data_IF_370245768955
#
_entry.id   IF_370245768955
#
_cell.length_a   1.000
_cell.length_b   1.000
_cell.length_c   1.000
_cell.angle_alpha   90.00
_cell.angle_beta   90.00
_cell.angle_gamma   90.00
#
_symmetry.space_group_name_H-M   'P 1'
#
loop_
_entity.id
_entity.type
_entity.pdbx_description
1 polymer ?
#
# COMPACT_ATOMS: atom_id res chain seq x y z
N UNK A 1 -37.04 -17.81 50.66
CA UNK A 1 -37.29 -17.58 51.88
C UNK A 1 -36.95 -18.44 52.74
N UNK A 2 -36.63 -17.55 54.25
CA UNK A 2 -36.63 -18.26 55.25
C UNK A 2 -35.15 -19.90 55.17
N UNK A 3 -34.36 -20.00 55.71
CA UNK A 3 -34.04 -19.41 57.19
C UNK A 3 -33.88 -19.84 58.64
N UNK A 4 -32.78 -19.68 59.49
CA UNK A 4 -32.39 -19.91 60.47
C UNK A 4 -32.55 -20.95 61.14
N UNK A 5 -31.51 -21.92 61.88
CA UNK A 5 -31.34 -22.05 63.21
C UNK A 5 -29.87 -21.20 63.38
N UNK A 6 -29.29 -21.00 64.75
CA UNK A 6 -29.56 -21.23 66.09
C UNK A 6 -28.20 -22.39 66.28
N UNK A 7 -27.23 -22.10 67.25
CA UNK A 7 -27.25 -21.63 68.94
C UNK A 7 -25.75 -20.86 68.48
N UNK A 8 -25.54 -19.91 69.25
CA UNK A 8 -26.00 -19.17 70.44
C UNK A 8 -24.93 -19.30 71.82
N UNK A 9 -24.38 -18.22 72.72
CA UNK A 9 -23.84 -18.35 74.21
C UNK A 9 -22.62 -18.72 74.18
N UNK A 10 -21.74 -18.29 75.08
CA UNK A 10 -21.84 -17.09 76.00
C UNK A 10 -21.02 -16.32 76.72
N UNK A 11 -20.27 -15.33 76.95
CA UNK A 11 -20.36 -14.96 78.59
C UNK A 11 -18.56 -14.43 78.82
N UNK A 12 -17.73 -13.71 79.14
CA UNK A 12 -18.45 -13.00 80.22
C UNK A 12 -17.80 -11.38 81.06
N UNK A 13 -18.79 -10.73 81.22
CA UNK A 13 -18.50 -8.93 81.43
C UNK A 13 -17.55 -8.72 82.60
N UNK A 14 -16.94 -7.92 82.40
CA UNK A 14 -15.92 -6.97 83.69
C UNK A 14 -16.85 -6.89 85.03
N UNK A 15 -16.26 -6.87 85.51
CA UNK A 15 -16.41 -5.29 86.74
C UNK A 15 -14.90 -5.46 88.30
N UNK A 16 -15.19 -4.08 88.75
CA UNK A 16 -14.42 -3.70 89.89
C UNK A 16 -12.95 -4.16 89.97
N UNK A 17 -11.72 -3.20 90.40
CA UNK A 17 -12.00 -2.03 90.56
C UNK A 17 -10.42 -1.87 90.21
N UNK A 18 -9.64 -0.96 90.76
CA UNK A 18 -10.02 0.53 91.15
C UNK A 18 -8.13 1.47 90.78
N UNK A 19 -8.31 2.41 91.88
CA UNK A 19 -6.88 3.78 91.74
C UNK A 19 -6.39 4.04 90.35
N UNK A 20 -7.08 5.33 90.78
CA UNK A 20 -6.14 6.48 89.94
C UNK A 20 -5.70 6.65 88.56
N UNK A 21 -5.56 7.98 87.46
CA UNK A 21 -5.90 9.36 88.10
C UNK A 21 -6.37 10.36 86.47
N UNK A 22 -6.74 11.45 87.39
CA UNK A 22 -7.79 12.38 86.04
C UNK A 22 -6.85 13.11 85.06
N UNK A 23 -7.45 13.51 84.04
CA UNK A 23 -7.11 14.36 83.00
C UNK A 23 -6.97 15.78 83.62
N UNK A 24 -5.50 16.18 82.87
CA UNK A 24 -5.31 17.83 83.41
C UNK A 24 -3.91 17.84 82.62
N UNK A 25 -3.36 19.33 82.42
CA UNK A 25 -1.95 19.24 82.09
C UNK A 25 -1.92 19.58 80.70
N UNK A 26 -2.15 20.49 79.40
CA UNK A 26 -1.40 22.12 80.29
C UNK A 26 0.42 22.08 79.98
N UNK A 27 0.83 22.76 78.31
CA UNK A 27 1.48 23.59 77.84
C UNK A 27 3.29 23.05 79.58
N UNK A 28 4.46 23.52 78.83
CA UNK A 28 5.81 23.38 78.91
C UNK A 28 7.06 22.57 79.60
N UNK A 29 7.96 23.14 79.06
CA UNK A 29 9.35 22.35 79.96
C UNK A 29 9.82 21.48 79.24
N UNK A 30 10.71 21.25 78.32
CA UNK A 30 11.43 20.41 78.11
C UNK A 30 12.89 21.39 77.25
N UNK A 31 14.06 21.42 77.40
CA UNK A 31 15.02 20.68 79.03
C UNK A 31 16.04 20.85 78.91
N UNK A 32 16.71 21.44 80.35
CA UNK A 32 18.14 21.84 80.48
C UNK A 32 18.87 22.32 79.81
N UNK A 33 18.36 24.06 79.55
CA UNK A 33 19.85 24.66 79.33
C UNK A 33 21.01 25.07 80.31
N UNK A 34 22.51 24.30 80.41
CA UNK A 34 23.25 25.05 81.78
C UNK A 34 24.16 25.19 80.81
N UNK A 35 24.85 26.89 80.98
CA UNK A 35 26.09 27.36 80.92
C UNK A 35 26.83 28.14 81.88
N UNK A 36 28.07 27.94 81.84
CA UNK A 36 28.56 28.87 82.56
C UNK A 36 30.17 29.01 81.91
N UNK A 37 30.57 30.19 81.50
CA UNK A 37 31.55 30.44 81.09
C UNK A 37 32.95 30.44 81.86
N UNK A 38 34.14 30.34 81.04
CA UNK A 38 35.59 30.66 82.29
C UNK A 38 36.55 31.53 80.88
N UNK A 39 36.32 32.79 81.01
CA UNK A 39 36.76 33.33 80.38
C UNK A 39 38.52 33.98 81.23
N UNK A 40 39.19 34.44 80.26
CA UNK A 40 40.81 35.06 80.63
C UNK A 40 41.44 34.74 81.56
N UNK A 41 43.00 34.07 80.96
CA UNK A 41 43.54 34.70 81.43
C UNK A 41 44.70 34.75 80.11
N UNK A 42 45.76 35.67 80.22
CA UNK A 42 46.64 36.40 78.82
C UNK A 42 48.18 35.27 78.59
N UNK A 43 48.04 35.41 77.11
CA UNK A 43 49.22 35.51 76.92
C UNK A 43 48.98 35.84 75.12
N UNK A 44 49.67 37.02 74.79
CA UNK A 44 50.30 37.42 73.78
C UNK A 44 50.74 36.69 72.72
N UNK A 45 49.92 36.13 71.87
CA UNK A 45 50.93 35.63 70.86
C UNK A 45 49.60 36.16 69.30
N UNK A 46 50.04 36.34 68.09
CA UNK A 46 49.64 36.92 67.26
C UNK A 46 48.60 35.97 66.49
N UNK A 47 47.47 35.22 66.96
CA UNK A 47 46.32 34.73 66.44
C UNK A 47 46.23 34.93 65.05
N UNK A 48 46.73 35.44 64.10
CA UNK A 48 46.81 36.01 62.68
C UNK A 48 45.98 34.96 61.45
N UNK A 49 44.68 34.08 62.59
CA UNK A 49 44.48 33.15 61.41
C UNK A 49 43.09 33.06 61.51
N UNK A 50 42.41 32.58 60.03
CA UNK A 50 40.57 32.84 59.49
C UNK A 50 40.22 31.37 59.47
N UNK A 51 39.25 31.15 58.64
CA UNK A 51 38.66 29.54 58.79
C UNK A 51 37.37 29.94 57.37
N UNK A 52 37.55 28.70 56.75
CA UNK A 52 36.72 28.42 55.65
C UNK A 52 35.99 27.28 55.76
N UNK A 53 34.77 27.42 55.33
CA UNK A 53 33.48 26.18 54.97
C UNK A 53 33.05 25.86 53.51
N UNK A 54 32.52 24.94 52.97
CA UNK A 54 32.21 25.06 51.64
C UNK A 54 30.76 24.07 51.58
N UNK A 55 30.12 24.40 50.88
CA UNK A 55 28.83 23.39 49.96
C UNK A 55 28.74 23.50 48.69
N UNK A 56 27.99 22.39 48.01
CA UNK A 56 27.93 21.56 46.58
C UNK A 56 26.46 21.63 46.63
N UNK A 57 26.17 21.70 44.95
CA UNK A 57 24.50 20.88 44.69
C UNK A 57 24.56 20.50 43.51
N UNK A 58 23.45 19.66 42.77
CA UNK A 58 23.76 18.60 42.04
C UNK A 58 22.29 18.48 40.75
N UNK A 59 22.29 18.18 39.64
CA UNK A 59 20.59 18.02 39.11
C UNK A 59 21.28 17.35 37.66
N UNK A 60 20.33 16.61 36.90
CA UNK A 60 20.16 15.89 35.19
C UNK A 60 19.06 15.23 34.64
N UNK A 61 18.83 15.52 33.97
CA UNK A 61 17.47 14.53 33.65
C UNK A 61 18.24 13.61 32.27
N UNK A 62 17.22 13.18 31.35
CA UNK A 62 17.81 11.62 30.51
C UNK A 62 17.14 11.33 29.10
N UNK A 63 17.65 12.26 28.46
CA UNK A 63 17.61 12.48 26.62
C UNK A 63 18.76 13.04 26.42
N UNK A 64 19.86 12.27 26.47
CA UNK A 64 21.34 12.68 25.97
C UNK A 64 21.66 11.43 25.65
N UNK A 65 22.71 11.02 24.71
CA UNK A 65 24.19 10.18 24.55
C UNK A 65 24.80 10.59 25.70
N UNK A 66 25.29 9.64 26.78
CA UNK A 66 25.80 9.84 27.59
C UNK A 66 27.16 8.65 27.17
N UNK A 67 28.72 9.14 27.58
CA UNK A 67 29.80 7.98 28.08
C UNK A 67 29.86 7.38 28.93
N UNK A 68 30.03 6.23 29.29
CA UNK A 68 30.56 5.22 30.53
C UNK A 68 31.18 5.69 31.36
N UNK A 69 30.61 6.56 32.13
CA UNK A 69 30.88 7.46 32.79
C UNK A 69 29.82 7.50 34.31
N UNK A 70 30.06 7.49 35.75
CA UNK A 70 29.20 8.11 36.65
C UNK A 70 29.92 9.61 36.62
N UNK A 71 29.08 10.55 36.36
CA UNK A 71 29.83 12.15 36.77
C UNK A 71 28.98 12.93 37.93
N UNK A 72 28.07 11.85 38.46
CA UNK A 72 27.69 12.11 40.13
C UNK A 72 28.89 12.62 40.75
N UNK A 73 29.36 13.13 41.07
CA UNK A 73 30.82 13.32 42.42
C UNK A 73 29.63 12.84 43.86
N UNK A 74 31.25 11.69 44.39
CA UNK A 74 31.20 11.09 45.15
C UNK A 74 32.01 11.54 46.69
N UNK A 75 33.27 12.07 46.06
CA UNK A 75 34.03 12.78 46.76
C UNK A 75 34.51 13.75 46.12
N UNK A 76 35.52 14.76 47.01
CA UNK A 76 36.40 15.97 46.38
C UNK A 76 37.86 16.12 47.28
N UNK A 77 38.75 15.67 46.61
CA UNK A 77 39.68 16.85 46.90
C UNK A 77 39.62 18.11 46.32
N UNK A 78 40.28 18.83 48.40
CA UNK A 78 39.81 20.38 48.11
C UNK A 78 41.48 20.84 48.51
N UNK A 79 42.09 21.53 47.54
CA UNK A 79 43.53 22.17 48.41
C UNK A 79 43.33 23.97 48.21
N UNK A 80 44.00 24.37 48.82
CA UNK A 80 44.29 26.15 48.92
C UNK A 80 45.75 26.26 48.97
N UNK A 81 45.57 27.09 48.43
CA UNK A 81 47.36 27.83 48.17
C UNK A 81 47.38 29.45 49.13
N UNK A 82 48.28 29.80 49.77
CA UNK A 82 47.44 31.03 50.30
C UNK A 82 49.02 32.06 50.58
N UNK A 83 48.88 33.13 51.75
CA UNK A 83 50.25 33.86 51.50
C UNK A 83 51.51 33.37 52.19
N UNK A 84 52.69 33.72 51.71
CA UNK A 84 54.31 33.63 51.94
C UNK A 84 53.94 31.88 51.38
N UNK A 85 53.31 31.37 51.18
CA UNK A 85 53.30 30.21 50.32
C UNK A 85 52.84 29.07 51.20
N UNK A 86 52.05 29.44 52.32
CA UNK A 86 51.23 28.67 52.84
C UNK A 86 50.02 27.66 51.97
N UNK A 87 49.99 26.46 52.35
CA UNK A 87 49.19 25.28 51.84
C UNK A 87 48.17 24.29 52.63
N UNK A 88 46.88 23.94 52.29
CA UNK A 88 46.17 22.70 52.97
C UNK A 88 45.77 22.13 51.67
N UNK A 89 45.94 20.90 52.21
CA UNK A 89 45.05 19.71 51.54
C UNK A 89 44.47 19.01 52.76
N UNK A 90 43.09 18.51 51.95
CA UNK A 90 42.30 17.83 52.16
C UNK A 90 41.42 16.68 50.95
N UNK A 91 41.23 15.02 51.50
CA UNK A 91 41.18 14.53 50.57
C UNK A 91 39.53 14.18 50.90
N UNK A 92 38.55 13.10 50.25
CA UNK A 92 37.65 12.45 50.47
C UNK A 92 36.95 13.12 51.07
N UNK A 93 36.61 14.47 51.38
CA UNK A 93 35.60 15.60 51.82
C UNK A 93 34.26 14.94 50.64
N UNK A 94 33.10 15.00 51.63
CA UNK A 94 31.67 14.32 50.59
C UNK A 94 30.78 15.41 50.69
N UNK A 95 30.51 17.09 51.22
CA UNK A 95 29.72 17.75 51.03
C UNK A 95 30.23 19.53 51.69
N UNK A 96 31.02 19.24 52.89
CA UNK A 96 31.77 20.24 53.29
C UNK A 96 32.82 19.84 54.10
N UNK A 97 33.66 20.91 54.32
CA UNK A 97 34.74 20.56 55.31
C UNK A 97 35.26 21.75 55.85
N UNK A 98 35.29 22.24 57.17
CA UNK A 98 36.18 23.15 57.99
C UNK A 98 37.59 23.41 57.81
N UNK A 99 38.31 24.42 57.23
CA UNK A 99 39.81 24.83 57.42
C UNK A 99 39.88 25.44 58.42
N UNK A 100 40.33 25.46 59.76
CA UNK A 100 41.05 26.54 60.40
C UNK A 100 42.24 26.84 60.91
N UNK A 101 42.76 27.50 60.93
CA UNK A 101 44.09 28.38 61.44
C UNK A 101 44.81 28.91 60.03
N UNK A 102 43.76 29.33 58.95
CA UNK A 102 44.34 30.04 57.80
C UNK A 102 45.24 31.07 58.04
N UNK A 103 46.48 31.70 57.74
CA UNK A 103 46.71 33.23 57.56
C UNK A 103 46.25 33.70 56.80
N UNK A 104 45.54 35.38 57.92
CA UNK A 104 44.88 36.16 57.21
C UNK A 104 45.75 36.62 55.70
N UNK A 105 44.64 36.85 54.66
CA UNK A 105 45.25 37.34 53.38
C UNK A 105 45.15 36.97 51.94
N UNK A 106 45.37 36.77 50.71
CA UNK A 106 44.37 36.29 49.30
C UNK A 106 44.83 34.64 49.47
N UNK A 107 43.94 33.55 49.18
CA UNK A 107 43.64 32.34 49.25
C UNK A 107 42.70 32.24 47.92
N UNK A 108 43.80 31.20 47.19
CA UNK A 108 43.07 30.95 45.96
C UNK A 108 43.05 29.24 46.12
N UNK A 109 41.60 28.54 46.57
CA UNK A 109 41.04 27.01 47.09
C UNK A 109 40.33 26.20 45.88
N UNK A 110 41.37 25.56 45.77
CA UNK A 110 40.82 24.37 44.00
C UNK A 110 40.34 23.43 44.66
N UNK A 111 39.47 22.87 43.79
CA UNK A 111 38.60 21.52 44.19
C UNK A 111 38.14 20.88 42.98
N UNK A 112 38.66 19.57 43.11
CA UNK A 112 38.67 18.28 41.97
C UNK A 112 37.54 17.25 42.64
N UNK A 113 36.68 17.52 41.92
CA UNK A 113 35.11 16.34 41.90
C UNK A 113 35.95 14.40 41.67
N UNK A 114 35.62 13.77 42.17
CA UNK A 114 35.63 12.39 42.01
C UNK A 114 34.11 11.99 42.14
N UNK A 115 33.81 10.53 40.84
CA UNK A 115 32.87 10.07 40.85
C UNK A 115 33.39 8.72 41.96
N UNK A 116 32.40 7.45 42.11
CA UNK A 116 31.99 6.70 43.16
C UNK A 116 33.54 5.29 42.72
N UNK A 117 33.70 5.36 41.47
CA UNK A 117 35.31 5.23 40.98
C UNK A 117 36.53 5.66 41.25
N UNK A 118 36.44 6.91 42.10
CA UNK A 118 37.50 7.55 42.28
C UNK A 118 38.31 8.63 40.71
N UNK A 119 37.38 8.65 39.87
CA UNK A 119 37.75 8.59 38.44
C UNK A 119 37.66 10.73 38.68
N UNK A 120 38.25 11.56 38.37
CA UNK A 120 38.24 12.88 38.29
C UNK A 120 37.10 13.06 36.96
N UNK A 121 36.08 13.93 37.49
CA UNK A 121 34.86 14.25 36.64
C UNK A 121 34.79 15.87 36.49
N UNK A 122 34.88 16.44 37.52
CA UNK A 122 34.77 17.64 37.55
C UNK A 122 35.80 18.93 38.43
N UNK A 123 36.61 19.79 37.75
CA UNK A 123 37.08 20.71 38.28
C UNK A 123 36.54 22.43 38.90
N UNK A 124 36.77 22.87 40.16
CA UNK A 124 35.96 24.25 40.16
C UNK A 124 37.82 25.22 41.17
N UNK A 125 37.22 26.64 40.77
CA UNK A 125 38.66 27.38 41.49
C UNK A 125 37.98 28.71 42.28
N UNK A 126 38.16 29.33 43.17
CA UNK A 126 37.87 30.24 43.67
C UNK A 126 38.78 31.15 44.85
N UNK A 127 38.50 32.28 44.78
CA UNK A 127 39.77 33.47 45.14
C UNK A 127 39.05 34.01 46.16
N UNK A 128 39.98 34.30 47.25
CA UNK A 128 39.43 34.88 48.40
C UNK A 128 40.24 35.99 49.63
N UNK A 129 39.77 36.80 49.59
CA UNK A 129 40.59 37.47 50.66
C UNK A 129 40.66 37.07 52.39
N UNK A 130 40.61 36.36 53.64
CA UNK A 130 40.79 36.00 54.51
C UNK A 130 41.16 37.24 55.50
N UNK A 131 40.49 37.62 56.88
CA UNK A 131 40.58 38.11 57.91
C UNK A 131 41.29 37.63 58.72
N UNK A 132 41.78 38.25 59.78
CA UNK A 132 41.88 37.66 60.84
C UNK A 132 41.14 37.31 62.07
N UNK A 133 40.53 35.99 62.72
CA UNK A 133 39.49 35.69 63.29
C UNK A 133 38.23 35.25 62.08
N UNK A 134 38.44 35.58 61.09
CA UNK A 134 37.19 35.72 60.45
C UNK A 134 36.60 34.23 60.26
N UNK A 135 35.29 33.69 60.17
CA UNK A 135 34.42 32.73 59.28
C UNK A 135 34.03 32.89 57.78
N UNK A 136 34.52 32.35 57.06
CA UNK A 136 34.17 32.31 55.43
C UNK A 136 33.48 31.34 54.71
N UNK A 137 32.65 31.50 54.26
CA UNK A 137 31.51 30.39 53.64
C UNK A 137 31.97 30.82 51.93
N UNK A 138 32.39 29.36 51.23
CA UNK A 138 32.76 30.29 49.86
C UNK A 138 32.13 28.80 49.04
N UNK A 139 31.45 29.16 47.83
CA UNK A 139 30.93 28.62 47.52
C UNK A 139 31.51 28.73 46.02
N UNK A 140 32.28 26.81 45.66
CA UNK A 140 33.31 26.98 44.10
C UNK A 140 32.04 25.93 43.07
N UNK A 141 31.90 26.95 42.51
CA UNK A 141 31.39 26.17 41.21
C UNK A 141 32.10 25.24 40.29
N UNK A 142 32.06 23.77 40.21
CA UNK A 142 32.57 23.26 39.48
C UNK A 142 31.92 22.84 38.26
N UNK A 143 33.13 22.75 37.53
CA UNK A 143 32.67 22.70 35.80
C UNK A 143 33.31 21.11 35.52
N UNK A 144 32.83 20.43 34.46
CA UNK A 144 33.25 19.26 34.21
C UNK A 144 34.70 19.39 33.33
N UNK A 145 35.71 18.65 33.36
CA UNK A 145 36.91 19.06 33.63
C UNK A 145 36.90 18.67 31.62
N UNK A 146 37.91 19.88 30.84
CA UNK A 146 38.03 20.79 30.03
C UNK A 146 39.12 18.97 29.55
N UNK A 147 39.06 19.38 27.87
CA UNK A 147 39.79 18.42 26.90
C UNK A 147 39.50 17.50 26.10
N UNK A 148 39.44 16.69 25.45
CA UNK A 148 39.14 15.97 24.40
C UNK A 148 38.56 14.45 25.02
N UNK A 149 37.43 14.31 23.83
CA UNK A 149 36.60 12.60 24.16
C UNK A 149 36.25 12.06 23.17
N UNK A 150 35.76 10.88 22.80
CA UNK A 150 35.57 10.39 21.47
C UNK A 150 33.71 10.29 21.62
N UNK A 151 33.52 10.39 20.22
CA UNK A 151 32.04 9.84 19.79
C UNK A 151 32.28 8.48 18.65
N UNK A 152 31.31 7.41 19.10
CA UNK A 152 31.65 6.20 17.99
C UNK A 152 30.30 6.53 18.01
N UNK A 153 29.96 6.01 16.58
CA UNK A 153 28.21 5.96 15.96
C UNK A 153 28.00 4.90 14.79
N UNK A 154 27.10 4.13 15.15
CA UNK A 154 26.81 3.22 14.41
C UNK A 154 25.43 4.13 13.45
N UNK A 155 25.31 3.22 12.39
CA UNK A 155 23.87 3.59 11.29
C UNK A 155 22.82 2.58 10.97
N UNK A 156 21.62 1.98 11.32
CA UNK A 156 21.63 0.67 10.28
C UNK A 156 20.47 1.04 9.84
N UNK A 157 20.24 0.43 8.46
CA UNK A 157 19.28 0.33 7.71
C UNK A 157 18.57 -0.82 6.93
N UNK A 158 17.38 -0.82 6.48
CA UNK A 158 17.15 -2.25 5.64
C UNK A 158 18.09 -1.99 4.13
N UNK A 159 18.88 -3.00 4.25
CA UNK A 159 19.42 -2.97 2.73
C UNK A 159 19.23 -3.30 1.87
N UNK A 160 17.92 -3.74 1.66
CA UNK A 160 17.18 -3.65 0.18
C UNK A 160 16.19 -2.54 -0.02
N UNK A 161 16.03 -1.77 0.78
CA UNK A 161 15.29 -0.33 0.24
C UNK A 161 16.31 0.84 0.32
N UNK A 162 17.95 1.03 -0.17
CA UNK A 162 18.84 2.05 -0.34
C UNK A 162 19.93 1.85 -1.31
N UNK A 163 19.45 2.07 -2.45
CA UNK A 163 20.61 1.42 -3.48
C UNK A 163 21.76 2.18 -3.39
N UNK A 164 22.06 3.59 -3.43
CA UNK A 164 22.99 4.03 -3.18
C UNK A 164 23.31 5.02 -1.74
N UNK A 165 23.99 4.23 -0.91
CA UNK A 165 23.94 4.54 0.74
C UNK A 165 24.86 5.65 0.65
N UNK A 166 24.88 6.59 1.75
CA UNK A 166 25.12 7.81 2.34
C UNK A 166 24.89 8.22 3.41
N UNK A 167 25.53 8.40 4.06
CA UNK A 167 25.32 9.33 5.69
C UNK A 167 26.13 10.65 5.61
N UNK A 168 24.74 12.05 5.29
CA UNK A 168 25.66 13.27 5.80
C UNK A 168 25.14 13.83 7.76
N UNK A 169 26.28 13.47 8.31
CA UNK A 169 26.34 13.66 9.59
C UNK A 169 27.33 14.84 10.09
N UNK A 170 27.13 15.39 11.03
CA UNK A 170 27.56 16.83 11.72
C UNK A 170 27.27 16.88 13.13
N UNK A 171 28.82 17.45 13.99
CA UNK A 171 28.43 17.20 15.22
C UNK A 171 28.56 19.51 15.26
N UNK A 172 27.71 19.55 16.16
CA UNK A 172 27.87 21.36 16.46
C UNK A 172 28.18 21.31 18.35
N UNK A 173 29.24 22.14 18.26
CA UNK A 173 29.20 22.43 20.00
C UNK A 173 28.41 23.39 19.77
N UNK A 174 28.04 23.70 21.18
CA UNK A 174 27.65 25.25 21.62
C UNK A 174 28.27 26.42 21.07
N UNK A 175 30.17 26.47 21.15
CA UNK A 175 30.62 27.68 20.75
C UNK A 175 31.60 26.73 19.76
N UNK A 176 31.81 27.38 18.82
CA UNK A 176 33.15 26.58 17.98
C UNK A 176 32.25 26.50 16.17
N UNK A 177 33.42 26.56 14.92
CA UNK A 177 32.18 25.57 14.11
C UNK A 177 31.91 24.49 13.95
N UNK A 178 30.88 23.56 13.54
CA UNK A 178 30.47 22.63 13.18
C UNK A 178 31.60 21.42 12.58
N UNK A 179 31.35 20.13 13.12
CA UNK A 179 32.87 19.32 13.03
C UNK A 179 31.74 18.07 12.19
N UNK A 180 32.13 17.78 10.61
CA UNK A 180 31.42 17.00 9.86
C UNK A 180 32.19 15.79 10.03
N UNK A 181 31.31 14.71 10.24
CA UNK A 181 31.11 12.87 10.46
C UNK A 181 31.34 12.29 9.21
N UNK A 182 32.74 11.98 8.99
CA UNK A 182 32.85 10.96 7.67
C UNK A 182 32.41 9.89 7.92
N UNK A 183 31.55 9.23 7.71
CA UNK A 183 30.83 7.62 7.92
C UNK A 183 31.64 6.94 7.07
N UNK A 184 32.49 5.64 7.75
CA UNK A 184 32.29 4.23 7.11
C UNK A 184 31.08 3.40 6.58
N UNK A 185 31.39 2.57 5.19
CA UNK A 185 30.15 1.66 5.10
C UNK A 185 30.38 0.24 4.62
N UNK A 186 31.17 0.02 6.20
CA UNK A 186 31.72 -1.43 5.70
C UNK A 186 30.88 -2.86 4.93
N UNK A 187 29.39 -2.34 5.04
CA UNK A 187 28.54 -3.60 4.65
C UNK A 187 27.68 -2.56 4.47
N UNK A 188 26.46 -3.54 3.12
CA UNK A 188 24.97 -3.01 3.23
C UNK A 188 24.25 -3.21 4.39
N UNK A 189 23.54 -1.74 4.34
CA UNK A 189 22.73 -2.03 5.47
C UNK A 189 23.54 -1.22 6.85
N UNK A 190 24.51 -0.82 7.20
CA UNK A 190 25.31 -0.50 8.29
C UNK A 190 26.17 0.47 7.64
N UNK A 191 26.45 1.84 8.53
CA UNK A 191 27.57 2.69 8.45
C UNK A 191 28.46 2.57 10.21
N UNK A 192 29.62 3.08 9.77
CA UNK A 192 30.10 3.18 11.44
C UNK A 192 30.67 4.33 11.43
N UNK A 193 31.35 5.45 12.45
CA UNK A 193 31.74 6.37 12.51
C UNK A 193 32.79 6.34 13.87
N UNK A 194 34.04 6.59 13.99
CA UNK A 194 34.72 6.51 15.76
C UNK A 194 35.56 7.60 15.20
N UNK A 195 35.92 8.65 16.26
CA UNK A 195 36.25 9.90 16.14
C UNK A 195 37.37 9.40 16.79
N UNK A 196 37.84 9.02 17.64
CA UNK A 196 38.97 8.96 18.52
C UNK A 196 38.41 9.71 19.55
N UNK A 197 40.01 10.45 20.27
CA UNK A 197 39.92 10.98 21.60
C UNK A 197 40.36 12.71 20.82
N UNK A 198 39.11 12.91 19.99
CA UNK A 198 39.76 14.15 19.12
C UNK A 198 38.30 15.33 19.08
N UNK A 199 37.46 15.12 19.70
CA UNK A 199 36.10 16.02 19.78
C UNK A 199 36.22 16.72 21.03
N UNK A 200 36.11 18.05 21.36
CA UNK A 200 35.91 19.01 22.52
C UNK A 200 35.11 18.17 23.37
N UNK A 201 35.77 18.39 25.08
CA UNK A 201 34.39 18.23 25.70
C UNK A 201 33.02 19.04 26.03
N UNK A 202 32.02 18.49 26.53
CA UNK A 202 30.80 19.32 26.03
C UNK A 202 29.59 19.09 26.00
N UNK A 203 28.87 19.52 25.73
CA UNK A 203 27.52 19.33 25.21
C UNK A 203 27.28 19.63 23.42
N UNK A 204 26.69 18.72 22.79
CA UNK A 204 26.73 19.12 21.48
C UNK A 204 25.54 18.76 20.91
N UNK A 205 24.84 19.39 19.81
CA UNK A 205 24.08 18.61 18.74
C UNK A 205 24.26 18.17 17.72
N UNK A 206 23.84 16.44 17.78
CA UNK A 206 24.74 16.24 16.61
C UNK A 206 23.34 15.61 15.63
N UNK A 207 23.52 16.18 14.38
CA UNK A 207 22.44 15.90 12.86
C UNK A 207 23.25 14.20 12.33
N UNK A 208 22.11 13.70 11.95
CA UNK A 208 22.70 12.07 11.20
C UNK A 208 21.36 12.57 9.80
N UNK A 209 21.51 11.85 8.63
CA UNK A 209 20.46 11.61 7.61
C UNK A 209 21.23 10.62 6.85
N UNK A 210 20.34 9.52 6.22
CA UNK A 210 20.66 8.53 5.67
C UNK A 210 19.98 9.15 4.39
N UNK A 211 20.89 9.27 2.93
CA UNK A 211 20.33 9.40 2.07
C UNK A 211 20.66 8.18 1.08
N UNK A 212 19.84 8.11 -0.13
CA UNK A 212 19.90 6.78 -1.03
C UNK A 212 20.09 7.98 -1.97
N UNK A 213 20.93 7.24 -3.06
CA UNK A 213 21.73 8.63 -4.57
C UNK A 213 21.90 10.11 -4.14
N UNK A 214 21.96 10.13 -3.21
CA UNK A 214 22.24 12.40 -2.66
C UNK A 214 20.90 12.54 -2.02
N UNK A 215 20.20 12.02 -1.28
CA UNK A 215 18.56 12.34 -1.42
C UNK A 215 18.38 12.08 -0.10
N UNK A 216 17.78 12.54 0.80
CA UNK A 216 17.40 12.31 2.16
C UNK A 216 16.28 11.55 2.29
N UNK A 217 16.76 10.16 2.69
CA UNK A 217 15.70 9.37 3.00
C UNK A 217 15.44 9.40 4.71
N UNK A 218 15.61 9.21 5.21
CA UNK A 218 15.45 9.51 6.74
C UNK A 218 16.33 10.18 7.90
N UNK A 219 16.42 10.61 9.26
CA UNK A 219 17.46 11.54 9.60
C UNK A 219 17.04 11.67 11.29
N UNK A 220 17.81 11.97 11.97
CA UNK A 220 17.52 12.06 13.72
C UNK A 220 18.20 13.21 14.29
N UNK A 221 18.19 13.66 15.16
CA UNK A 221 18.93 14.95 15.75
C UNK A 221 19.28 14.73 17.41
N UNK A 222 19.90 14.37 17.77
CA UNK A 222 20.28 14.15 18.98
C UNK A 222 21.36 14.73 19.54
N UNK A 223 21.34 15.14 20.96
CA UNK A 223 22.47 15.56 22.23
C UNK A 223 23.11 14.68 22.33
N UNK A 224 24.72 15.16 22.31
CA UNK A 224 25.80 14.36 22.87
C UNK A 224 26.67 14.69 23.95
N UNK A 225 26.96 14.14 25.13
CA UNK A 225 27.27 14.57 25.90
C UNK A 225 29.23 14.07 25.78
N UNK A 226 30.29 15.34 25.89
CA UNK A 226 31.82 14.08 25.25
C UNK A 226 32.37 14.82 26.95
N UNK A 227 33.02 13.69 27.24
CA UNK A 227 33.94 13.79 28.79
C UNK A 227 35.50 13.48 28.11
N UNK A 228 36.49 13.84 28.74
CA UNK A 228 38.03 14.18 28.33
C UNK A 228 38.29 12.33 29.08
N UNK A 229 38.61 12.10 27.70
CA UNK A 229 39.45 10.77 27.71
C UNK A 229 38.19 9.50 27.61
N UNK A 230 37.54 10.01 27.88
CA UNK A 230 36.06 8.93 27.60
C UNK A 230 35.35 9.08 26.17
N UNK A 231 34.51 7.77 25.53
CA UNK A 231 33.88 7.33 24.57
C UNK A 231 32.36 7.39 24.85
N UNK A 232 31.69 7.98 23.69
CA UNK A 232 30.12 7.92 24.09
C UNK A 232 29.92 7.47 22.53
N UNK A 233 28.84 6.46 22.97
CA UNK A 233 28.42 5.94 22.20
C UNK A 233 26.95 6.23 21.47
N UNK A 234 26.17 5.81 20.42
CA UNK A 234 24.90 6.07 19.47
C UNK A 234 24.95 4.84 18.85
N UNK A 235 23.55 4.57 18.31
CA UNK A 235 22.92 3.89 17.29
C UNK A 235 21.69 4.13 17.18
N UNK A 236 21.76 4.11 15.70
CA UNK A 236 20.44 4.97 15.14
C UNK A 236 20.19 3.76 13.87
N UNK A 237 18.81 3.30 14.45
CA UNK A 237 18.07 2.45 13.26
C UNK A 237 16.96 3.43 12.53
N UNK A 238 17.46 3.30 11.22
CA UNK A 238 16.41 3.72 9.90
C UNK A 238 16.03 2.31 9.52
N UNK A 239 14.93 1.29 10.11
CA UNK A 239 14.27 0.61 9.20
C UNK A 239 12.82 0.84 8.70
N UNK A 240 12.39 2.14 8.78
CA UNK A 240 11.64 3.30 8.16
C UNK A 240 12.15 4.31 7.51
N UNK A 241 12.13 4.38 6.40
CA UNK A 241 12.26 5.36 5.35
C UNK A 241 11.93 5.98 4.55
N UNK A 242 11.81 6.71 4.29
CA UNK A 242 11.22 7.68 2.84
C UNK A 242 11.69 6.97 1.48
N UNK A 243 11.34 5.58 1.12
CA UNK A 243 11.16 5.24 -0.04
C UNK A 243 11.03 5.63 -1.10
N UNK A 244 11.68 6.43 -2.34
CA UNK A 244 11.45 6.56 -3.79
C UNK A 244 11.21 5.26 -4.60
N UNK A 245 10.11 4.95 -4.36
CA UNK A 245 9.73 3.50 -5.09
C UNK A 245 9.70 4.02 -6.80
N UNK A 246 9.95 2.90 -8.09
CA UNK A 246 9.52 3.15 -8.73
C UNK A 246 8.48 1.89 -9.73
N UNK A 247 7.80 3.26 -10.19
CA UNK A 247 6.48 2.40 -10.95
C UNK A 247 7.11 1.94 -12.39
N UNK A 248 6.63 0.58 -12.18
CA UNK A 248 6.29 -0.22 -13.67
C UNK A 248 4.74 0.24 -13.97
N UNK A 249 4.70 0.61 -15.15
CA UNK A 249 3.85 0.79 -16.08
C UNK A 249 3.60 -0.01 -17.08
N UNK A 250 2.86 -1.34 -16.99
CA UNK A 250 2.83 -2.12 -17.93
C UNK A 250 1.68 -1.93 -18.78
N UNK A 251 1.81 -1.52 -19.91
CA UNK A 251 1.11 -1.04 -21.28
C UNK A 251 0.59 -2.25 -21.81
N UNK A 252 -0.36 -2.65 -22.18
CA UNK A 252 -0.62 -4.29 -23.05
C UNK A 252 -1.98 -3.50 -23.66
N UNK A 253 -1.31 -3.60 -25.07
CA UNK A 253 -2.69 -3.62 -26.11
C UNK A 253 -2.95 -5.08 -26.76
N UNK A 254 -3.93 -5.71 -26.52
CA UNK A 254 -4.67 -7.08 -27.01
C UNK A 254 -4.81 -7.02 -28.42
N UNK A 255 -4.30 -7.86 -29.10
CA UNK A 255 -4.30 -8.31 -30.95
C UNK A 255 -3.96 -9.70 -31.00
N UNK A 256 -5.58 -10.23 -30.83
CA UNK A 256 -5.70 -11.44 -30.89
C UNK A 256 -6.45 -12.31 -32.32
N UNK A 257 -6.29 -12.11 -33.09
CA UNK A 257 -6.92 -12.51 -34.37
C UNK A 257 -7.92 -12.57 -34.26
N UNK A 258 -9.23 -11.88 -33.59
CA UNK A 258 -10.71 -12.18 -33.06
C UNK A 258 -11.44 -12.84 -34.41
N UNK A 259 -11.82 -13.88 -34.76
CA UNK A 259 -12.77 -14.71 -35.87
C UNK A 259 -13.83 -13.53 -36.88
N UNK A 260 -13.43 -14.09 -38.17
CA UNK A 260 -14.50 -13.63 -38.68
C UNK A 260 -15.67 -13.41 -39.20
N UNK A 261 -16.90 -12.29 -38.87
CA UNK A 261 -18.08 -12.47 -38.45
C UNK A 261 -18.61 -12.35 -40.12
N UNK A 262 -19.27 -13.25 -40.38
CA UNK A 262 -20.38 -14.03 -41.66
C UNK A 262 -21.14 -13.68 -41.90
N UNK A 263 -21.59 -12.53 -42.75
CA UNK A 263 -23.19 -12.50 -42.64
C UNK A 263 -23.65 -12.65 -43.97
N UNK A 264 -25.12 -13.63 -43.96
CA UNK A 264 -25.31 -13.90 -45.11
C UNK A 264 -26.50 -12.91 -45.77
N UNK A 265 -26.91 -13.42 -47.14
CA UNK A 265 -28.26 -12.35 -47.68
C UNK A 265 -28.40 -12.77 -48.77
N UNK A 266 -29.63 -13.08 -48.94
CA UNK A 266 -30.28 -13.61 -50.37
C UNK A 266 -30.74 -15.60 -49.86
N UNK A 267 -30.69 -16.22 -48.85
CA UNK A 267 -30.75 -17.07 -48.68
C UNK A 267 -32.66 -17.21 -48.00
N UNK A 268 -32.73 -18.05 -48.30
CA UNK A 268 -34.33 -18.30 -48.16
C UNK A 268 -34.69 -19.43 -47.40
N UNK A 269 -35.35 -19.48 -46.36
CA UNK A 269 -36.07 -20.90 -45.60
C UNK A 269 -36.54 -22.13 -46.37
N UNK A 270 -37.05 -21.46 -47.33
CA UNK A 270 -38.35 -22.37 -48.69
C UNK A 270 -37.67 -22.74 -49.99
N UNK A 271 -37.09 -23.43 -50.88
CA UNK A 271 -36.95 -23.23 -52.24
C UNK A 271 -37.52 -24.64 -53.14
N UNK A 272 -38.43 -24.02 -53.99
CA UNK A 272 -39.44 -25.43 -54.64
C UNK A 272 -38.50 -26.25 -55.63
N UNK A 273 -38.64 -27.57 -55.80
CA UNK A 273 -37.98 -28.62 -56.44
C UNK A 273 -37.66 -27.56 -58.10
N UNK A 274 -36.60 -27.54 -58.39
CA UNK A 274 -36.02 -27.23 -59.83
C UNK A 274 -36.54 -25.22 -60.00
N UNK A 275 -36.67 -24.95 -58.52
CA UNK A 275 -36.28 -23.02 -58.00
C UNK A 275 -34.87 -23.42 -57.43
N UNK A 276 -34.86 -22.21 -57.55
CA UNK A 276 -33.27 -21.80 -57.61
C UNK A 276 -32.92 -20.47 -56.02
N UNK A 277 -32.12 -20.12 -55.29
CA UNK A 277 -31.72 -19.53 -54.88
C UNK A 277 -30.33 -18.57 -54.66
N UNK A 278 -29.68 -17.25 -54.44
CA UNK A 278 -28.29 -16.74 -54.74
C UNK A 278 -28.35 -16.31 -53.63
N UNK A 279 -27.00 -17.34 -52.76
CA UNK A 279 -26.92 -16.78 -51.74
C UNK A 279 -25.49 -15.57 -51.37
N UNK A 280 -25.30 -14.55 -50.50
CA UNK A 280 -24.50 -13.70 -50.94
C UNK A 280 -23.59 -13.76 -49.89
N UNK A 281 -22.19 -13.78 -49.07
CA UNK A 281 -21.69 -14.08 -48.27
C UNK A 281 -20.66 -12.94 -47.79
N UNK A 282 -20.49 -11.67 -46.82
CA UNK A 282 -19.53 -10.65 -46.56
C UNK A 282 -19.37 -10.50 -45.13
N UNK A 283 -18.38 -9.96 -44.76
CA UNK A 283 -17.96 -9.85 -43.63
C UNK A 283 -17.84 -8.53 -42.69
N UNK A 284 -18.00 -8.20 -41.61
CA UNK A 284 -18.48 -6.94 -41.00
C UNK A 284 -16.73 -6.35 -40.19
N UNK A 285 -16.22 -7.84 -39.63
CA UNK A 285 -15.12 -7.09 -39.15
C UNK A 285 -13.90 -7.29 -40.07
N UNK A 286 -14.10 -7.02 -40.89
CA UNK A 286 -12.87 -7.08 -41.62
C UNK A 286 -12.69 -6.10 -43.48
N UNK A 287 -12.11 -6.04 -43.74
CA UNK A 287 -11.55 -4.63 -44.61
C UNK A 287 -10.85 -5.16 -46.02
N UNK A 288 -9.79 -6.22 -46.16
CA UNK A 288 -8.99 -6.94 -46.84
C UNK A 288 -9.72 -7.56 -47.42
N UNK A 289 -9.22 -8.28 -48.34
CA UNK A 289 -9.41 -9.19 -49.26
C UNK A 289 -10.30 -10.89 -48.60
N UNK A 290 -10.69 -10.99 -48.86
CA UNK A 290 -11.41 -12.36 -48.10
C UNK A 290 -11.69 -13.28 -48.80
N UNK A 291 -11.24 -14.92 -48.88
CA UNK A 291 -11.80 -16.06 -49.60
C UNK A 291 -12.95 -17.11 -48.71
N UNK A 292 -13.93 -17.19 -49.58
CA UNK A 292 -15.12 -17.94 -49.14
C UNK A 292 -15.04 -18.98 -49.40
N UNK A 293 -15.39 -20.22 -49.22
CA UNK A 293 -15.34 -21.27 -49.68
C UNK A 293 -17.08 -22.01 -49.00
N UNK A 294 -17.67 -22.78 -49.84
CA UNK A 294 -19.56 -23.36 -49.47
C UNK A 294 -19.15 -24.17 -49.07
N UNK A 295 -20.20 -24.86 -48.82
CA UNK A 295 -20.25 -26.61 -48.15
C UNK A 295 -22.12 -26.58 -48.43
N UNK A 296 -22.15 -27.41 -49.04
CA UNK A 296 -23.71 -28.27 -48.61
C UNK A 296 -23.67 -29.58 -47.89
N UNK A 297 -24.55 -29.62 -46.62
CA UNK A 297 -24.23 -30.95 -45.58
C UNK A 297 -22.91 -30.90 -45.05
N UNK A 298 -21.84 -30.06 -45.41
CA UNK A 298 -20.44 -30.05 -45.25
C UNK A 298 -19.49 -30.87 -46.27
N UNK A 299 -19.84 -30.85 -47.48
CA UNK A 299 -19.52 -31.46 -48.64
C UNK A 299 -18.59 -30.36 -49.28
N UNK A 300 -18.13 -30.16 -49.86
CA UNK A 300 -17.22 -28.39 -50.75
C UNK A 300 -18.12 -28.45 -51.83
N UNK A 301 -18.39 -27.42 -51.74
CA UNK A 301 -19.45 -26.63 -53.64
C UNK A 301 -19.13 -25.55 -54.26
N UNK A 302 -18.74 -24.97 -53.60
CA UNK A 302 -17.66 -23.75 -54.68
C UNK A 302 -17.21 -22.32 -53.48
N UNK A 303 -16.52 -21.80 -54.27
CA UNK A 303 -15.17 -20.68 -53.64
C UNK A 303 -15.76 -19.38 -54.11
N UNK A 304 -15.56 -18.43 -53.65
CA UNK A 304 -16.08 -17.06 -54.01
C UNK A 304 -17.27 -16.35 -52.77
N UNK A 305 -17.44 -15.08 -52.70
CA UNK A 305 -18.66 -14.23 -52.39
C UNK A 305 -20.10 -14.35 -52.46
N UNK A 306 -20.53 -15.55 -53.06
CA UNK A 306 -21.67 -15.68 -53.45
C UNK A 306 -22.03 -17.32 -53.97
N UNK A 307 -22.66 -17.82 -54.22
CA UNK A 307 -23.33 -18.60 -54.64
C UNK A 307 -24.92 -19.29 -54.90
N UNK A 308 -24.87 -19.79 -56.11
CA UNK A 308 -26.12 -20.10 -56.60
C UNK A 308 -26.84 -21.65 -56.44
N UNK A 309 -27.27 -22.01 -55.54
CA UNK A 309 -28.20 -23.37 -55.19
C UNK A 309 -29.11 -23.05 -56.27
N UNK A 310 -28.57 -24.18 -57.11
CA UNK A 310 -29.00 -24.94 -58.31
C UNK A 310 -30.24 -26.27 -58.18
N UNK A 311 -30.97 -26.53 -59.05
CA UNK A 311 -32.04 -27.08 -59.73
C UNK A 311 -32.30 -28.96 -59.26
N UNK A 312 -30.37 -29.10 -59.08
CA UNK A 312 -30.28 -30.48 -58.98
C UNK A 312 -31.05 -31.31 -57.43
N UNK A 313 -30.98 -30.74 -57.13
CA UNK A 313 -31.26 -31.30 -54.98
C UNK A 313 -33.01 -31.92 -55.06
N UNK A 314 -32.80 -32.93 -54.87
CA UNK A 314 -33.84 -33.44 -53.75
C UNK A 314 -35.28 -32.28 -53.35
N UNK A 315 -36.22 -33.00 -52.76
CA UNK A 315 -37.28 -32.73 -51.54
C UNK A 315 -36.87 -33.16 -50.51
N UNK A 316 -36.06 -32.36 -49.13
CA UNK A 316 -35.13 -32.71 -47.89
C UNK A 316 -35.01 -31.37 -47.21
N UNK A 317 -34.14 -31.60 -46.02
CA UNK A 317 -33.67 -30.59 -45.41
C UNK A 317 -31.90 -30.65 -45.76
N UNK A 318 -31.49 -28.87 -45.88
CA UNK A 318 -30.12 -28.78 -46.17
C UNK A 318 -29.71 -27.91 -45.37
N UNK A 319 -28.25 -28.08 -45.02
CA UNK A 319 -27.68 -27.03 -44.14
C UNK A 319 -26.29 -26.67 -45.43
N UNK A 320 -26.36 -24.79 -45.64
CA UNK A 320 -25.56 -24.30 -46.72
C UNK A 320 -24.80 -23.60 -45.41
N UNK A 321 -23.27 -24.13 -45.40
CA UNK A 321 -22.08 -23.33 -45.04
C UNK A 321 -21.11 -22.70 -45.93
N UNK A 322 -20.93 -21.66 -45.22
CA UNK A 322 -19.89 -20.64 -45.65
C UNK A 322 -18.70 -20.65 -44.32
N UNK A 323 -17.28 -20.40 -45.34
CA UNK A 323 -15.96 -20.34 -44.15
C UNK A 323 -15.33 -19.24 -44.88
N UNK A 324 -14.66 -18.32 -43.92
CA UNK A 324 -13.82 -16.94 -44.82
C UNK A 324 -12.93 -17.60 -44.08
N UNK A 325 -11.80 -16.98 -45.03
CA UNK A 325 -10.20 -15.63 -44.57
C UNK A 325 -10.01 -15.14 -45.14
N UNK A 326 -9.13 -14.36 -44.56
CA UNK A 326 -8.12 -13.06 -45.00
C UNK A 326 -7.57 -13.97 -45.64
N UNK A 327 -6.97 -12.89 -46.61
CA UNK A 327 -5.68 -13.53 -48.25
C UNK A 327 -4.51 -13.98 -47.24
N UNK A 328 -3.64 -13.82 -46.15
CA UNK A 328 -2.67 -14.57 -45.63
C UNK A 328 -3.03 -15.71 -44.35
N UNK A 329 -4.45 -15.58 -44.54
CA UNK A 329 -4.48 -16.87 -43.84
C UNK A 329 -4.93 -17.04 -42.29
N UNK A 330 -4.44 -15.75 -41.21
CA UNK A 330 -4.01 -15.74 -40.19
C UNK A 330 -5.70 -15.37 -39.49
N UNK A 331 -6.49 -15.19 -40.28
CA UNK A 331 -8.60 -14.46 -39.30
C UNK A 331 -9.36 -15.61 -40.57
N UNK A 332 -9.96 -16.22 -39.80
CA UNK A 332 -10.86 -17.17 -39.94
C UNK A 332 -12.53 -17.10 -39.38
N UNK A 333 -13.48 -17.31 -39.99
CA UNK A 333 -14.66 -17.45 -39.61
C UNK A 333 -15.48 -18.39 -40.44
N UNK A 334 -16.73 -18.77 -39.57
CA UNK A 334 -17.69 -19.44 -40.19
C UNK A 334 -19.29 -19.24 -40.26
N UNK A 335 -20.07 -19.72 -41.17
CA UNK A 335 -21.72 -19.38 -40.61
C UNK A 335 -22.90 -20.19 -41.63
N UNK A 336 -23.90 -20.27 -41.27
CA UNK A 336 -24.74 -21.50 -41.87
C UNK A 336 -26.11 -21.39 -41.86
N UNK A 337 -26.47 -21.36 -42.97
CA UNK A 337 -28.29 -21.40 -43.22
C UNK A 337 -28.28 -23.09 -43.09
N UNK A 338 -29.66 -23.32 -42.66
CA UNK A 338 -30.67 -24.35 -43.02
C UNK A 338 -31.96 -23.80 -43.47
N UNK A 339 -32.10 -24.77 -44.67
CA UNK A 339 -33.33 -24.70 -45.99
C UNK A 339 -33.79 -25.84 -46.11
N UNK A 340 -35.15 -25.85 -46.20
CA UNK A 340 -36.11 -27.04 -47.04
C UNK A 340 -35.86 -26.97 -48.48
N UNK A 341 -36.03 -28.09 -49.08
CA UNK A 341 -36.15 -28.11 -50.72
C UNK A 341 -37.93 -29.01 -50.64
N UNK A 342 -38.46 -28.90 -51.13
CA UNK A 342 -40.05 -28.89 -51.35
C UNK A 342 -40.54 -29.31 -52.86
N UNK A 343 -41.37 -30.04 -52.79
CA UNK A 343 -41.90 -30.70 -54.13
C UNK A 343 -43.08 -29.08 -54.61
N UNK A 344 -42.67 -29.05 -55.81
CA UNK A 344 -43.29 -28.09 -56.65
C UNK A 344 -45.01 -28.91 -56.74
N UNK A 345 -46.16 -27.51 -56.20
CA UNK A 345 -47.34 -28.14 -55.93
C UNK A 345 -48.14 -27.36 -57.36
N UNK A 346 -47.64 -27.59 -58.55
CA UNK A 346 -48.37 -26.95 -60.03
C UNK A 346 -49.96 -27.00 -59.67
N UNK A 347 -50.60 -25.87 -59.54
CA UNK A 347 -51.93 -26.15 -59.67
C UNK A 347 -52.92 -25.39 -60.49
N UNK A 348 -51.92 -24.91 -61.62
CA UNK A 348 -52.18 -24.12 -62.67
C UNK A 348 -51.13 -23.76 -63.81
N UNK A 349 -51.77 -23.66 -65.54
CA UNK A 349 -51.20 -23.77 -66.36
C UNK A 349 -51.77 -22.83 -67.65
N UNK A 350 -51.37 -22.58 -68.69
CA UNK A 350 -51.94 -22.00 -70.11
C UNK A 350 -51.79 -22.12 -71.43
N UNK A 351 -52.47 -21.69 -72.34
CA UNK A 351 -52.21 -21.87 -73.89
C UNK A 351 -52.97 -20.90 -74.55
N UNK A 352 -52.33 -20.10 -75.39
CA UNK A 352 -52.68 -19.06 -76.29
C UNK A 352 -52.18 -19.74 -77.61
N UNK A 353 -52.69 -19.14 -78.96
CA UNK A 353 -51.76 -19.42 -80.04
C UNK A 353 -52.60 -18.01 -81.13
N UNK A 354 -51.53 -17.88 -82.23
CA UNK A 354 -51.79 -17.11 -82.70
C UNK A 354 -52.94 -16.41 -84.21
N UNK A 355 -54.45 -15.33 -84.08
CA UNK A 355 -55.48 -15.94 -85.07
C UNK A 355 -55.14 -15.60 -87.00
N UNK A 356 -56.43 -16.37 -86.87
CA UNK A 356 -56.46 -16.82 -88.51
C UNK A 356 -57.13 -15.42 -88.76
N UNK A 357 -57.01 -14.84 -89.78
CA UNK A 357 -57.91 -13.53 -90.59
C UNK A 357 -59.06 -13.44 -91.44
N UNK A 358 -59.17 -14.50 -91.91
CA UNK A 358 -60.22 -15.06 -93.04
C UNK A 358 -61.82 -14.10 -92.45
N UNK A 359 -62.47 -13.87 -93.64
CA UNK A 359 -63.45 -13.07 -93.26
C UNK A 359 -64.53 -13.63 -92.70
N UNK A 360 -64.78 -15.13 -93.05
CA UNK A 360 -65.89 -16.21 -92.47
C UNK A 360 -65.43 -16.89 -91.74
N UNK A 361 -64.34 -16.56 -90.98
CA UNK A 361 -64.19 -17.37 -89.56
C UNK A 361 -64.72 -17.35 -88.46
N UNK A 362 -65.68 -18.04 -88.19
CA UNK A 362 -67.11 -18.41 -87.09
C UNK A 362 -65.82 -19.00 -85.26
N UNK A 363 -64.54 -19.76 -85.48
CA UNK A 363 -63.95 -19.77 -84.14
C UNK A 363 -62.78 -20.93 -83.90
N UNK A 364 -62.48 -20.87 -82.88
CA UNK A 364 -61.94 -22.17 -82.81
C UNK A 364 -62.65 -23.01 -81.22
N UNK A 365 -62.06 -24.30 -81.28
CA UNK A 365 -62.18 -25.67 -80.33
C UNK A 365 -60.69 -26.04 -80.03
N UNK A 366 -60.98 -26.00 -78.50
CA UNK A 366 -59.80 -26.96 -77.55
C UNK A 366 -60.51 -28.06 -77.32
N UNK A 367 -59.17 -29.24 -77.80
CA UNK A 367 -59.27 -30.45 -77.88
C UNK A 367 -58.31 -30.81 -76.56
N UNK A 368 -58.77 -31.52 -75.28
CA UNK A 368 -57.97 -32.47 -74.57
C UNK A 368 -58.49 -33.91 -74.41
N UNK A 369 -57.44 -34.17 -73.91
CA UNK A 369 -57.55 -36.05 -73.42
C UNK A 369 -56.68 -36.31 -72.48
N UNK A 370 -56.42 -37.53 -72.51
CA UNK A 370 -54.79 -38.01 -71.82
C UNK A 370 -54.33 -39.30 -72.25
N UNK A 371 -54.80 -39.22 -73.73
CA UNK A 371 -53.62 -40.24 -74.72
C UNK A 371 -52.97 -39.00 -76.00
N UNK A 372 -51.86 -39.15 -76.32
CA UNK A 372 -51.78 -38.09 -77.46
C UNK A 372 -52.62 -38.64 -78.65
N UNK A 373 -53.01 -37.77 -79.58
CA UNK A 373 -53.70 -38.23 -80.91
C UNK A 373 -55.17 -38.61 -80.28
N UNK A 374 -55.74 -38.99 -79.08
CA UNK A 374 -56.81 -38.96 -78.93
C UNK A 374 -57.26 -38.20 -78.08
N UNK A 375 -58.22 -36.99 -78.58
CA UNK A 375 -59.11 -36.08 -77.61
C UNK A 375 -60.38 -36.54 -77.17
N UNK A 376 -60.39 -36.74 -76.62
CA UNK A 376 -61.63 -37.38 -75.50
C UNK A 376 -63.06 -36.20 -75.01
N UNK A 377 -62.64 -34.89 -74.96
CA UNK A 377 -63.56 -33.81 -74.46
C UNK A 377 -63.10 -32.86 -75.42
N UNK A 378 -63.57 -31.77 -75.73
CA UNK A 378 -63.24 -30.72 -76.97
C UNK A 378 -64.43 -29.22 -76.20
N UNK A 379 -64.01 -28.33 -76.29
CA UNK A 379 -65.34 -27.21 -75.99
C UNK A 379 -64.58 -26.08 -77.24
N UNK A 380 -65.79 -25.66 -77.62
CA UNK A 380 -65.64 -24.61 -78.37
C UNK A 380 -65.58 -23.17 -77.92
N UNK A 381 -64.70 -22.01 -78.33
CA UNK A 381 -64.59 -21.30 -77.78
C UNK A 381 -64.91 -19.72 -78.48
N UNK A 382 -65.37 -19.97 -79.71
CA UNK A 382 -65.51 -18.96 -80.41
C UNK A 382 -64.69 -18.24 -81.27
N UNK A 383 -64.68 -17.37 -81.75
CA UNK A 383 -63.10 -16.32 -82.68
C UNK A 383 -62.52 -15.66 -80.80
N UNK A 384 -62.42 -16.25 -80.06
CA UNK A 384 -61.61 -15.74 -78.99
C UNK A 384 -59.71 -17.02 -79.14
N UNK A 385 -59.03 -15.90 -78.90
CA UNK A 385 -57.51 -16.64 -79.04
C UNK A 385 -57.38 -16.51 -77.18
N UNK A 386 -57.56 -15.97 -76.23
CA UNK A 386 -57.89 -16.27 -74.76
C UNK A 386 -59.30 -16.54 -73.78
N UNK A 387 -58.96 -17.35 -73.19
CA UNK A 387 -60.20 -17.99 -72.41
C UNK A 387 -59.55 -18.62 -71.07
N UNK A 388 -60.05 -18.50 -69.88
CA UNK A 388 -59.69 -19.26 -68.30
C UNK A 388 -60.91 -19.92 -68.31
N UNK A 389 -59.95 -21.55 -67.97
CA UNK A 389 -61.19 -22.72 -67.67
C UNK A 389 -61.55 -22.20 -66.07
N UNK A 390 -62.12 -22.90 -65.64
CA UNK A 390 -62.66 -23.07 -64.17
C UNK A 390 -63.27 -24.64 -64.30
N UNK A 391 -62.75 -25.69 -63.27
CA UNK A 391 -62.56 -27.02 -62.77
C UNK A 391 -63.37 -26.92 -61.76
N UNK A 392 -64.32 -28.11 -61.40
CA UNK A 392 -64.99 -28.58 -59.84
C UNK A 392 -65.58 -29.99 -60.24
N UNK A 393 -65.96 -30.97 -59.46
CA UNK A 393 -66.05 -32.21 -59.05
C UNK A 393 -67.50 -32.24 -58.39
N UNK A 394 -68.57 -33.17 -58.86
CA UNK A 394 -69.49 -34.00 -57.65
C UNK A 394 -68.94 -35.29 -57.70
N UNK A 395 -69.10 -35.59 -56.53
CA UNK A 395 -69.87 -37.30 -56.41
C UNK A 395 -70.70 -37.93 -55.84
N UNK A 396 -71.29 -39.28 -56.44
CA UNK A 396 -72.41 -39.73 -56.83
C UNK A 396 -72.40 -41.02 -56.10
N UNK A 397 -73.76 -41.11 -55.43
CA UNK A 397 -73.89 -42.68 -54.97
C UNK A 397 -74.15 -43.68 -56.00
N UNK A 398 -74.60 -44.90 -55.15
CA UNK A 398 -75.62 -45.78 -56.21
C UNK A 398 -76.61 -46.01 -56.62
N UNK A 399 -77.10 -44.93 -56.37
CA UNK A 399 -78.86 -44.13 -56.72
C UNK A 399 -78.33 -43.35 -57.64
N UNK A 400 -77.41 -42.89 -57.93
CA UNK A 400 -77.30 -42.13 -59.00
C UNK A 400 -77.37 -40.37 -58.64
N UNK A 401 -77.55 -39.80 -56.88
CA UNK A 401 -77.28 -38.78 -56.75
C UNK A 401 -76.36 -38.16 -55.98
N UNK A 402 -76.11 -36.67 -56.82
CA UNK A 402 -74.76 -36.37 -56.81
C UNK A 402 -74.52 -35.38 -55.52
N UNK A 403 -73.57 -34.59 -54.51
CA UNK A 403 -73.12 -34.00 -53.84
C UNK A 403 -73.33 -32.35 -54.88
N UNK A 404 -73.16 -31.64 -53.63
CA UNK A 404 -72.74 -30.23 -53.92
C UNK A 404 -71.52 -30.65 -54.84
N UNK A 405 -71.29 -29.60 -55.45
CA UNK A 405 -69.97 -29.30 -56.05
C UNK A 405 -68.62 -28.76 -55.10
N UNK A 406 -67.49 -28.90 -55.13
CA UNK A 406 -66.11 -29.80 -54.68
C UNK A 406 -66.17 -27.57 -55.06
N UNK A 407 -65.47 -27.48 -54.05
CA UNK A 407 -63.96 -25.78 -54.30
C UNK A 407 -63.48 -26.06 -55.76
N UNK A 408 -63.73 -24.51 -56.45
CA UNK A 408 -63.51 -24.76 -58.62
C UNK A 408 -62.13 -24.44 -58.39
N UNK A 409 -61.49 -24.94 -59.49
CA UNK A 409 -59.98 -24.27 -59.77
C UNK A 409 -59.81 -23.38 -61.00
N UNK A 410 -59.38 -22.30 -60.68
CA UNK A 410 -59.16 -21.23 -62.03
C UNK A 410 -58.24 -21.56 -62.71
N UNK A 411 -58.35 -21.31 -63.76
CA UNK A 411 -56.79 -21.73 -65.17
C UNK A 411 -56.95 -20.59 -66.10
N UNK A 412 -56.24 -19.49 -65.62
CA UNK A 412 -56.21 -18.74 -66.75
C UNK A 412 -54.69 -18.70 -67.90
N UNK A 413 -54.68 -18.01 -69.26
CA UNK A 413 -54.12 -18.35 -70.13
C UNK A 413 -53.46 -17.05 -70.95
N UNK A 414 -51.94 -16.99 -70.34
CA UNK A 414 -51.70 -15.78 -70.52
C UNK A 414 -49.78 -16.12 -71.07
N UNK A 415 -49.51 -16.42 -72.46
CA UNK A 415 -48.20 -16.31 -73.06
C UNK A 415 -47.29 -15.55 -71.92
#
# INVERSE_FOLDING_TARGET
>A
MTGHHREKKRGVTLHILSILFTFLIILLMSCAIERQDLATILSNESKDFATILLNIEQSVSTKTLLPDIDMNPASYLVSGLGPNGSSFDRNEVTQQVEIPSLQFGEWTVSVTAKNMEGTPVGTGEEKTILHAGEKKNLKILLKPIQGYGAVDLTVLWTAGEVEYPSIEAQLTPYSGAPIDLNFDIPSVGMAVYQSGNTIPTGYHTLSIKLLDNGISVMGAVEVVRIVNKKTTYGTFEFFEINQQGGDIMINITPELDDPLEIVLSGNQDVVELGGSMTVDASVTNESGNVVYNWYINGDYINTGSSYVFANDYTPGIYRLDVRAYTADGVRSGSTSHVFQVVEVNLTQATLLWDPNTEPDLAGYKIYYGYVSGSYEYSVDVGNQTNQTYYITATAYNIGGYESDFSNEVVFPVNL
#
